data_IF_702784605847
#
_entry.id   IF_702784605847
#
_cell.length_a   1.000
_cell.length_b   1.000
_cell.length_c   1.000
_cell.angle_alpha   90.00
_cell.angle_beta   90.00
_cell.angle_gamma   90.00
#
_symmetry.space_group_name_H-M   'P 1'
#
loop_
_entity.id
_entity.type
_entity.pdbx_description
1 polymer ?
#
# COMPACT_ATOMS: atom_id res chain seq x y z
N UNK A 1 65.72 53.20 10.38
CA UNK A 1 65.03 54.39 10.60
C UNK A 1 63.73 54.76 10.66
N UNK A 2 63.47 55.04 11.58
CA UNK A 2 62.29 55.87 12.19
C UNK A 2 61.12 56.57 11.56
N UNK A 3 60.10 56.28 12.38
CA UNK A 3 59.38 57.27 13.55
C UNK A 3 58.06 56.43 14.22
N UNK A 4 57.78 56.33 15.35
CA UNK A 4 57.22 57.45 16.51
C UNK A 4 56.00 57.95 15.26
N UNK A 5 55.21 57.31 16.26
CA UNK A 5 54.21 57.85 17.08
C UNK A 5 53.61 57.03 18.35
N UNK A 6 53.90 57.25 19.37
CA UNK A 6 52.77 56.77 20.67
C UNK A 6 51.84 57.55 20.91
N UNK A 7 50.09 57.26 21.15
CA UNK A 7 50.19 57.67 22.46
C UNK A 7 48.70 56.83 23.08
N UNK A 8 49.11 56.28 24.65
CA UNK A 8 47.99 55.86 25.38
C UNK A 8 47.57 56.92 25.93
N UNK A 9 46.25 56.56 26.41
CA UNK A 9 45.29 57.37 27.36
C UNK A 9 44.90 59.22 26.95
N UNK A 10 43.68 58.96 26.70
CA UNK A 10 42.73 59.49 26.81
C UNK A 10 40.87 59.12 27.18
N UNK A 11 40.96 58.16 28.41
CA UNK A 11 39.41 58.71 28.95
C UNK A 11 38.37 58.79 28.32
N UNK A 12 37.85 57.38 28.80
CA UNK A 12 35.94 57.79 29.57
C UNK A 12 35.14 58.29 28.66
N UNK A 13 34.50 57.95 27.97
CA UNK A 13 32.94 57.84 28.18
C UNK A 13 32.06 57.19 27.37
N UNK A 14 31.07 55.87 28.49
CA UNK A 14 30.22 55.74 28.06
C UNK A 14 29.35 55.00 27.23
N UNK A 15 29.35 53.74 27.18
CA UNK A 15 27.91 52.72 27.29
C UNK A 15 27.84 51.32 27.61
N UNK A 16 26.68 51.29 28.77
CA UNK A 16 26.67 49.91 28.58
C UNK A 16 25.67 49.28 27.61
N UNK A 17 26.80 48.60 27.02
CA UNK A 17 25.77 47.54 26.24
C UNK A 17 25.49 46.13 26.80
N UNK A 18 23.77 46.14 26.79
CA UNK A 18 23.21 45.11 27.48
C UNK A 18 23.31 44.18 26.21
N UNK A 19 24.31 43.10 26.73
CA UNK A 19 24.32 41.77 25.43
C UNK A 19 23.51 41.09 25.83
N UNK A 20 22.40 41.10 24.69
CA UNK A 20 21.09 39.86 24.55
C UNK A 20 21.51 38.56 25.01
N UNK A 21 20.59 38.07 25.64
CA UNK A 21 20.84 36.91 26.47
C UNK A 21 20.76 35.44 25.46
N UNK A 22 21.33 34.39 25.80
CA UNK A 22 21.29 33.59 24.50
C UNK A 22 20.16 32.84 24.50
N UNK A 23 19.26 32.77 23.05
CA UNK A 23 18.25 31.44 23.05
C UNK A 23 18.80 29.95 23.93
N UNK A 24 17.64 29.89 24.81
CA UNK A 24 18.04 28.44 25.26
C UNK A 24 17.24 27.63 24.17
N UNK A 25 18.05 26.23 24.14
CA UNK A 25 17.84 25.08 23.20
C UNK A 25 16.21 24.75 23.32
N UNK A 26 15.01 24.74 22.74
CA UNK A 26 14.01 24.60 22.76
C UNK A 26 14.14 22.82 23.01
N UNK A 27 13.39 22.59 23.97
CA UNK A 27 13.16 20.76 24.27
C UNK A 27 12.26 20.39 23.87
N UNK A 28 12.14 19.75 22.44
CA UNK A 28 11.60 18.99 21.71
C UNK A 28 10.87 18.47 22.70
N UNK A 29 9.73 18.21 22.78
CA UNK A 29 8.55 16.96 23.48
C UNK A 29 9.08 15.81 23.14
N UNK A 30 9.01 14.59 23.76
CA UNK A 30 9.15 13.54 23.24
C UNK A 30 7.52 13.47 22.72
N UNK A 31 7.58 13.58 21.23
CA UNK A 31 6.52 13.07 20.48
C UNK A 31 6.05 11.95 20.87
N UNK A 32 4.73 12.06 22.03
CA UNK A 32 4.00 10.41 21.96
C UNK A 32 3.83 10.04 20.62
N UNK A 33 4.36 8.69 20.35
CA UNK A 33 4.38 7.66 19.20
C UNK A 33 2.44 7.39 19.78
N UNK A 34 1.97 7.69 18.85
CA UNK A 34 0.23 7.34 19.02
C UNK A 34 0.54 5.49 18.61
N UNK A 35 0.37 4.32 19.63
CA UNK A 35 0.65 3.22 18.51
C UNK A 35 -0.38 3.08 17.89
N UNK A 36 0.15 3.05 16.88
CA UNK A 36 -0.44 2.36 15.49
C UNK A 36 -1.44 1.26 15.63
N UNK A 37 -2.70 1.64 15.66
CA UNK A 37 -3.53 0.55 15.87
C UNK A 37 -3.89 -0.33 14.54
N UNK A 38 -3.84 -1.58 15.23
CA UNK A 38 -3.77 -2.85 14.29
C UNK A 38 -4.25 -3.26 13.53
N UNK A 39 -4.39 -2.61 12.26
CA UNK A 39 -5.43 -3.06 11.38
C UNK A 39 -6.12 -4.14 11.57
N UNK A 40 -7.17 -4.03 11.20
CA UNK A 40 -8.18 -5.50 11.28
C UNK A 40 -8.14 -5.82 10.34
N UNK A 41 -8.38 -6.63 9.67
CA UNK A 41 -8.90 -7.76 8.50
C UNK A 41 -9.69 -8.53 8.83
N UNK A 42 -11.23 -8.17 7.97
CA UNK A 42 -12.51 -9.15 7.68
C UNK A 42 -12.49 -10.09 7.52
N UNK A 43 -13.27 -10.83 7.98
CA UNK A 43 -13.41 -12.54 7.52
C UNK A 43 -14.51 -12.63 6.84
N UNK A 44 -15.52 -11.96 7.30
CA UNK A 44 -16.86 -11.65 6.22
C UNK A 44 -16.98 -11.99 4.96
N UNK A 45 -18.19 -12.38 4.07
CA UNK A 45 -18.07 -12.02 3.18
C UNK A 45 -18.06 -10.95 2.06
N UNK A 46 -17.30 -10.76 0.87
CA UNK A 46 -16.94 -9.27 0.71
C UNK A 46 -18.43 -9.55 -0.33
N UNK A 47 -18.91 -7.93 -0.15
CA UNK A 47 -19.85 -7.82 -0.73
C UNK A 47 -19.80 -7.56 -2.16
N UNK A 48 -20.54 -7.93 -3.20
CA UNK A 48 -20.37 -7.78 -4.60
C UNK A 48 -19.99 -6.91 -5.12
N UNK A 49 -20.43 -5.74 -4.74
CA UNK A 49 -19.50 -4.51 -5.01
C UNK A 49 -18.76 -3.55 -4.78
N UNK A 50 -18.12 -4.53 -3.81
CA UNK A 50 -16.98 -4.05 -2.79
C UNK A 50 -16.11 -5.15 -3.57
N UNK A 51 -16.13 -6.48 -4.20
CA UNK A 51 -15.35 -7.46 -4.68
C UNK A 51 -14.75 -7.06 -6.43
N UNK A 52 -16.40 -6.62 -6.84
CA UNK A 52 -16.03 -5.87 -8.07
C UNK A 52 -15.20 -4.64 -8.17
N UNK A 53 -15.34 -3.66 -7.14
CA UNK A 53 -14.09 -2.86 -6.83
C UNK A 53 -12.91 -3.20 -6.49
N UNK A 54 -12.60 -4.21 -6.06
CA UNK A 54 -11.18 -4.93 -5.51
C UNK A 54 -10.47 -5.46 -6.58
N UNK A 55 -10.97 -6.02 -7.38
CA UNK A 55 -10.90 -6.50 -8.57
C UNK A 55 -10.13 -5.73 -9.40
N UNK A 56 -10.97 -4.68 -9.64
CA UNK A 56 -10.83 -3.41 -10.78
C UNK A 56 -9.56 -2.82 -10.21
N UNK A 57 -9.13 -2.29 -8.81
CA UNK A 57 -8.03 -1.39 -8.27
C UNK A 57 -6.91 -2.57 -8.20
N UNK A 58 -6.68 -4.09 -8.13
CA UNK A 58 -6.03 -4.90 -8.37
C UNK A 58 -5.58 -4.76 -10.25
N UNK A 59 -6.52 -4.71 -10.91
CA UNK A 59 -6.21 -4.59 -11.66
C UNK A 59 -5.21 -3.08 -12.68
N UNK A 60 -5.91 -2.32 -12.16
CA UNK A 60 -5.34 -0.61 -12.42
C UNK A 60 -3.99 -0.65 -11.50
N UNK A 61 -3.63 -1.24 -10.35
CA UNK A 61 -2.64 -1.37 -9.43
C UNK A 61 -1.21 -1.92 -10.12
N UNK A 62 -1.65 -3.38 -11.35
CA UNK A 62 -0.95 -4.36 -11.83
C UNK A 62 -0.23 -3.99 -13.08
N UNK A 63 -1.39 -2.81 -13.47
CA UNK A 63 -0.84 -2.77 -15.11
C UNK A 63 -0.74 -1.28 -15.32
N UNK A 64 0.40 -0.69 -14.84
CA UNK A 64 0.45 0.34 -15.03
C UNK A 64 1.31 0.69 -15.81
N UNK A 65 0.98 2.28 -16.55
CA UNK A 65 1.97 2.32 -17.77
C UNK A 65 3.70 2.58 -17.58
N UNK A 66 3.78 2.37 -16.49
CA UNK A 66 5.25 1.94 -16.32
C UNK A 66 5.89 0.99 -15.36
N UNK A 67 4.96 0.02 -15.11
CA UNK A 67 5.19 -1.38 -15.08
C UNK A 67 4.21 -2.34 -14.96
N UNK A 68 4.14 -3.30 -15.85
CA UNK A 68 3.24 -4.23 -15.60
C UNK A 68 3.78 -5.61 -14.85
N UNK A 69 2.53 -6.16 -14.25
CA UNK A 69 3.00 -7.78 -13.92
C UNK A 69 2.01 -8.70 -14.96
N UNK A 70 2.33 -9.43 -15.92
CA UNK A 70 1.93 -10.44 -15.91
C UNK A 70 0.41 -11.10 -14.47
N UNK A 71 -0.66 -10.99 -14.46
CA UNK A 71 -1.24 -11.94 -12.86
C UNK A 71 -2.68 -12.50 -13.25
N UNK A 72 -2.81 -13.35 -12.92
CA UNK A 72 -4.18 -14.03 -12.55
C UNK A 72 -4.84 -13.85 -11.38
N UNK A 73 -6.34 -13.60 -11.37
CA UNK A 73 -7.26 -13.90 -10.09
C UNK A 73 -7.44 -15.32 -9.71
N UNK A 74 -7.43 -15.62 -8.84
CA UNK A 74 -7.57 -17.00 -8.25
C UNK A 74 -8.83 -17.61 -7.44
N UNK A 75 -8.96 -18.87 -6.57
CA UNK A 75 -9.65 -18.96 -6.16
C UNK A 75 -11.38 -18.26 -6.33
N UNK A 76 -11.63 -18.14 -5.03
CA UNK A 76 -13.18 -18.25 -4.94
C UNK A 76 -13.86 -16.86 -6.45
N UNK A 77 -12.93 -15.82 -5.91
CA UNK A 77 -12.47 -14.60 -6.69
C UNK A 77 -12.52 -14.22 -8.38
N UNK A 78 -11.80 -15.50 -8.37
CA UNK A 78 -11.99 -15.95 -10.69
C UNK A 78 -13.21 -16.42 -10.65
N UNK A 79 -13.67 -17.21 -10.23
CA UNK A 79 -14.93 -18.19 -9.98
C UNK A 79 -16.52 -17.08 -10.02
N UNK A 80 -16.48 -16.29 -9.23
CA UNK A 80 -17.38 -15.23 -9.25
C UNK A 80 -16.95 -14.29 -10.26
N UNK A 81 -15.87 -14.08 -11.34
CA UNK A 81 -15.57 -12.70 -12.24
C UNK A 81 -16.10 -13.78 -13.38
N UNK A 82 -16.35 -14.68 -13.72
CA UNK A 82 -16.61 -15.85 -14.14
C UNK A 82 -18.48 -15.89 -14.55
N UNK A 83 -18.76 -15.16 -13.74
CA UNK A 83 -20.40 -14.67 -13.70
C UNK A 83 -21.18 -16.24 -12.55
N UNK A 84 -20.17 -17.37 -12.23
CA UNK A 84 -20.74 -17.69 -10.62
C UNK A 84 -20.63 -17.07 -9.50
N UNK A 85 -21.69 -16.22 -9.26
CA UNK A 85 -21.95 -15.61 -8.07
C UNK A 85 -22.86 -16.07 -6.69
N UNK A 86 -22.80 -17.63 -6.79
CA UNK A 86 -23.60 -18.18 -5.69
C UNK A 86 -22.20 -18.25 -4.68
N UNK A 87 -21.01 -18.65 -5.44
CA UNK A 87 -19.74 -18.75 -4.06
C UNK A 87 -18.82 -17.63 -4.08
N UNK A 88 -18.87 -17.13 -2.72
CA UNK A 88 -18.97 -16.19 -1.71
C UNK A 88 -17.85 -16.05 -1.11
N UNK A 89 -16.88 -15.26 -1.43
CA UNK A 89 -15.54 -15.22 -0.78
C UNK A 89 -14.97 -13.91 0.16
N UNK A 90 -14.10 -14.11 1.00
CA UNK A 90 -13.52 -13.08 2.28
C UNK A 90 -12.53 -12.61 1.53
N UNK A 91 -11.76 -12.84 0.68
CA UNK A 91 -10.47 -12.10 0.52
C UNK A 91 -10.33 -12.41 -1.08
N UNK A 92 -8.99 -11.63 -1.85
CA UNK A 92 -8.49 -11.81 -3.00
C UNK A 92 -7.49 -12.32 -3.16
N UNK A 93 -7.28 -13.61 -4.19
CA UNK A 93 -6.27 -14.46 -4.32
C UNK A 93 -5.72 -13.73 -5.99
N UNK A 94 -4.40 -13.35 -5.94
CA UNK A 94 -3.89 -12.67 -7.07
C UNK A 94 -2.82 -13.40 -7.16
N UNK A 95 -2.39 -14.61 -8.17
CA UNK A 95 -1.39 -15.39 -8.98
C UNK A 95 -0.41 -14.41 -9.87
N UNK A 96 0.28 -14.54 -9.28
CA UNK A 96 1.75 -14.12 -10.27
C UNK A 96 3.25 -15.04 -10.55
N UNK A 97 3.70 -14.96 -11.64
CA UNK A 97 5.14 -15.34 -11.23
C UNK A 97 6.52 -15.34 -10.31
N UNK A 98 6.87 -16.41 -9.50
CA UNK A 98 7.72 -16.48 -8.67
C UNK A 98 8.64 -15.25 -8.55
N UNK A 99 9.36 -14.98 -9.45
CA UNK A 99 10.17 -13.82 -9.72
C UNK A 99 9.63 -12.09 -9.60
N UNK A 100 8.15 -12.09 -10.10
CA UNK A 100 7.31 -11.09 -10.04
C UNK A 100 6.83 -10.71 -8.61
N UNK A 101 6.76 -11.62 -7.68
CA UNK A 101 5.99 -11.20 -6.48
C UNK A 101 6.82 -9.89 -5.65
N UNK A 102 7.50 -9.82 -5.87
CA UNK A 102 8.40 -8.22 -5.03
C UNK A 102 7.33 -7.38 -5.59
N UNK A 103 7.52 -7.32 -7.55
CA UNK A 103 7.14 -6.28 -7.86
C UNK A 103 5.68 -5.96 -7.89
N UNK A 104 4.89 -7.35 -7.85
CA UNK A 104 3.76 -7.34 -7.47
C UNK A 104 3.25 -6.48 -6.61
N UNK A 105 3.79 -6.81 -4.85
CA UNK A 105 3.50 -6.21 -3.58
C UNK A 105 4.08 -4.85 -3.66
N UNK A 106 4.97 -4.63 -4.45
CA UNK A 106 5.35 -3.14 -4.49
C UNK A 106 4.45 -2.10 -5.25
N UNK A 107 4.19 -2.73 -6.40
CA UNK A 107 3.10 -2.16 -6.86
C UNK A 107 1.78 -1.87 -6.28
N UNK A 108 1.13 -3.12 -6.13
CA UNK A 108 -0.33 -3.03 -4.77
C UNK A 108 -0.13 -2.22 -3.66
N UNK A 109 0.76 -1.62 -3.14
CA UNK A 109 1.48 -1.02 -1.74
C UNK A 109 1.39 0.33 -2.06
N UNK A 110 1.59 0.58 -3.99
CA UNK A 110 1.59 2.16 -4.09
C UNK A 110 0.40 2.86 -4.49
N UNK A 111 -0.41 1.88 -4.28
CA UNK A 111 -1.68 2.23 -4.82
C UNK A 111 -2.42 2.74 -3.70
N UNK A 112 -3.16 3.91 -3.16
CA UNK A 112 -4.23 4.17 -2.05
C UNK A 112 -4.96 3.33 -1.37
N UNK A 113 -5.76 2.62 -2.32
CA UNK A 113 -6.76 1.26 -2.22
C UNK A 113 -6.20 0.12 -1.05
N UNK A 114 -5.09 -0.21 -0.84
CA UNK A 114 -4.52 -1.25 -0.90
C UNK A 114 -3.60 -0.18 0.52
N UNK A 115 -3.33 -1.30 1.50
CA UNK A 115 -2.27 -0.76 2.62
C UNK A 115 -1.53 -2.16 3.29
N UNK A 116 -0.51 -2.47 3.73
CA UNK A 116 0.19 -3.49 4.69
C UNK A 116 -0.09 -3.17 5.90
N UNK A 117 -0.65 -4.59 6.79
CA UNK A 117 -0.05 -5.14 7.93
C UNK A 117 1.09 -4.41 8.58
N UNK A 118 1.42 -4.67 9.92
CA UNK A 118 2.84 -5.04 10.25
C UNK A 118 3.89 -6.36 10.22
N UNK A 119 2.86 -7.25 9.47
CA UNK A 119 3.65 -8.27 9.51
C UNK A 119 3.48 -8.91 8.26
N UNK A 120 3.63 -7.18 7.08
CA UNK A 120 3.36 -7.43 5.86
C UNK A 120 2.33 -8.48 5.26
N UNK A 121 1.38 -8.47 5.81
CA UNK A 121 -0.11 -9.06 4.85
C UNK A 121 -0.56 -7.67 4.17
N UNK A 122 -0.90 -8.13 2.92
CA UNK A 122 -1.58 -7.21 2.12
C UNK A 122 -2.64 -7.12 2.35
N UNK A 123 -3.87 -5.88 2.32
CA UNK A 123 -5.27 -6.00 2.20
C UNK A 123 -5.96 -4.78 1.46
N UNK A 124 -7.10 -5.23 1.35
CA UNK A 124 -8.03 -3.87 -0.10
C UNK A 124 -8.69 -2.91 1.03
N UNK A 125 -8.83 -1.92 0.95
CA UNK A 125 -9.17 -0.85 1.64
C UNK A 125 -10.79 -0.89 1.29
N UNK A 126 -11.52 -1.65 1.85
CA UNK A 126 -13.17 -1.45 1.29
C UNK A 126 -13.67 -0.08 1.50
N UNK A 127 -14.83 0.25 0.83
CA UNK A 127 -15.03 1.90 1.11
C UNK A 127 -15.83 1.84 2.34
N UNK A 128 -16.63 1.02 3.12
CA UNK A 128 -16.99 0.71 4.17
C UNK A 128 -16.48 0.48 5.54
N UNK A 129 -15.14 1.19 5.29
CA UNK A 129 -13.90 1.17 6.24
C UNK A 129 -13.48 -0.19 6.32
N UNK A 130 -13.94 -1.28 6.15
CA UNK A 130 -13.46 -2.98 6.16
C UNK A 130 -12.70 -3.26 5.07
N UNK A 131 -11.18 -3.55 5.76
CA UNK A 131 -10.13 -4.46 5.28
C UNK A 131 -10.30 -5.72 4.77
N UNK A 132 -9.78 -6.21 3.72
CA UNK A 132 -10.13 -7.19 3.21
C UNK A 132 -9.02 -7.93 2.88
N UNK A 133 -8.56 -9.33 3.06
CA UNK A 133 -6.96 -9.87 2.78
C UNK A 133 -6.73 -10.06 1.24
N UNK A 134 -5.53 -9.62 0.39
CA UNK A 134 -5.12 -9.78 -0.68
C UNK A 134 -3.74 -10.56 -0.64
N UNK A 135 -4.19 -12.19 -1.06
CA UNK A 135 -2.75 -12.21 -1.14
C UNK A 135 -2.04 -12.83 -2.78
N UNK A 136 -0.85 -12.44 -2.70
CA UNK A 136 0.01 -12.48 -3.85
C UNK A 136 0.65 -14.29 -3.49
N UNK A 137 -0.01 -14.64 -4.56
CA UNK A 137 0.04 -16.39 -4.30
C UNK A 137 1.14 -16.62 -5.64
N UNK A 138 1.85 -17.66 -5.44
CA UNK A 138 3.00 -18.14 -6.83
C UNK A 138 2.22 -19.58 -6.97
N UNK A 139 2.85 -20.23 -8.25
CA UNK A 139 2.27 -21.27 -8.79
C UNK A 139 2.64 -22.35 -7.96
N UNK A 140 3.99 -22.09 -7.46
CA UNK A 140 4.34 -22.89 -6.12
C UNK A 140 4.07 -23.28 -5.26
N UNK A 141 3.28 -22.04 -4.94
CA UNK A 141 2.29 -22.17 -3.58
C UNK A 141 0.95 -22.61 -3.65
N UNK A 142 0.23 -22.40 -4.69
CA UNK A 142 -0.87 -22.85 -5.53
C UNK A 142 -0.68 -24.69 -5.95
N UNK A 143 0.87 -24.84 -5.46
CA UNK A 143 0.49 -26.85 -6.01
C UNK A 143 -0.33 -27.45 -4.83
N UNK A 144 -1.83 -27.09 -4.90
CA UNK A 144 -2.80 -28.04 -4.46
C UNK A 144 -2.59 -29.48 -4.59
N UNK A 145 -1.48 -30.38 -4.52
CA UNK A 145 -1.09 -31.58 -4.55
C UNK A 145 -2.11 -32.73 -4.28
N UNK A 146 -3.56 -32.12 -3.94
CA UNK A 146 -4.98 -33.04 -4.24
C UNK A 146 -6.24 -32.03 -4.34
N UNK A 147 -6.30 -31.36 -5.61
CA UNK A 147 -8.35 -31.08 -5.56
C UNK A 147 -9.02 -32.30 -5.77
N UNK A 148 -9.92 -32.06 -5.00
CA UNK A 148 -10.94 -33.69 -5.30
C UNK A 148 -11.22 -32.99 -7.19
N UNK A 149 -12.16 -34.45 -7.21
CA UNK A 149 -11.49 -34.62 -8.82
C UNK A 149 -13.00 -34.18 -9.33
N UNK A 150 -14.06 -33.92 -8.47
CA UNK A 150 -15.76 -33.48 -8.62
C UNK A 150 -16.43 -32.36 -8.26
N UNK A 151 -15.64 -31.00 -8.22
CA UNK A 151 -16.61 -30.13 -7.79
C UNK A 151 -15.96 -28.97 -8.75
N UNK A 152 -15.24 -28.39 -9.37
CA UNK A 152 -15.22 -27.49 -10.20
C UNK A 152 -13.90 -28.03 -10.95
N UNK A 153 -13.67 -27.80 -12.13
CA UNK A 153 -12.44 -27.39 -13.27
C UNK A 153 -10.91 -26.73 -13.03
N UNK A 154 -9.94 -27.14 -12.13
CA UNK A 154 -8.87 -26.14 -11.61
C UNK A 154 -8.75 -25.01 -12.72
N UNK A 155 -9.42 -25.21 -13.85
CA UNK A 155 -9.37 -23.99 -14.91
C UNK A 155 -10.59 -23.03 -14.84
N UNK A 156 -11.44 -23.18 -13.70
CA UNK A 156 -12.41 -22.15 -13.62
C UNK A 156 -12.15 -21.39 -11.94
N UNK A 157 -11.07 -21.97 -11.56
CA UNK A 157 -10.39 -21.37 -10.26
C UNK A 157 -9.50 -20.31 -10.26
N UNK A 158 -9.37 -20.35 -11.97
CA UNK A 158 -8.52 -19.25 -13.04
C UNK A 158 -9.43 -17.89 -13.64
N UNK A 159 -9.38 -17.24 -13.61
CA UNK A 159 -9.31 -15.79 -14.36
C UNK A 159 -8.63 -14.92 -14.22
N UNK A 160 -7.98 -14.60 -16.07
CA UNK A 160 -7.29 -13.50 -15.82
C UNK A 160 -8.84 -12.19 -15.70
N UNK A 161 -8.60 -10.99 -15.14
CA UNK A 161 -9.02 -10.00 -15.18
C UNK A 161 -8.96 -9.34 -16.42
N UNK A 162 -10.29 -9.45 -17.51
CA UNK A 162 -9.82 -8.40 -18.24
C UNK A 162 -10.24 -7.22 -17.74
N UNK A 163 -9.88 -6.01 -18.65
CA UNK A 163 -9.96 -4.78 -18.63
C UNK A 163 -11.09 -4.50 -18.84
N UNK A 164 -12.08 -3.80 -17.26
CA UNK A 164 -13.53 -3.88 -18.25
C UNK A 164 -13.53 -2.93 -18.90
N UNK A 165 -13.84 -3.11 -20.16
CA UNK A 165 -14.43 -2.14 -21.27
C UNK A 165 -15.39 -1.41 -20.53
N UNK A 166 -15.39 -0.47 -20.19
CA UNK A 166 -16.43 0.81 -20.14
C UNK A 166 -17.16 0.87 -21.64
N UNK A 167 -18.04 0.75 -21.57
CA UNK A 167 -19.29 1.31 -22.81
C UNK A 167 -18.97 2.42 -22.75
N UNK A 168 -18.37 3.00 -23.77
CA UNK A 168 -18.36 4.42 -23.78
C UNK A 168 -19.89 4.89 -23.73
N UNK A 169 -21.16 4.83 -22.52
CA UNK A 169 -21.95 5.67 -23.17
C UNK A 169 -22.30 6.83 -24.31
N UNK A 170 -22.74 6.54 -25.48
CA UNK A 170 -22.96 7.81 -26.48
C UNK A 170 -23.57 9.22 -26.03
N UNK A 171 -22.76 9.95 -26.63
CA UNK A 171 -23.18 11.31 -26.67
C UNK A 171 -24.88 11.36 -26.53
#
# INVERSE_FOLDING_TARGET
MAHHLRLRDFLARGRRILSPSSPSPIQSSPSVSQPQRDVIIWHDYIPEDTLRRGLNDIHRALTTPVARVDYRVVGTGAVWSLGETDRKTCDFDVLVADEDVGLARKLLGQDDHFGETRLASLYYKGPSGKNFNVDVVTVTKIEISRFPAETASQHATLAKVASIEFEKGSD
#
